data_IF_442574287617
#
_entry.id   IF_442574287617
#
_cell.length_a   1.000
_cell.length_b   1.000
_cell.length_c   1.000
_cell.angle_alpha   90.00
_cell.angle_beta   90.00
_cell.angle_gamma   90.00
#
_symmetry.space_group_name_H-M   'P 1'
#
loop_
_entity.id
_entity.type
_entity.pdbx_description
1 polymer ?
#
# COMPACT_ATOMS: atom_id res chain seq x y z
N UNK A 1 14.27 -6.27 18.06
CA UNK A 1 14.59 -7.31 17.44
C UNK A 1 13.74 -7.81 15.83
N UNK A 2 14.45 -7.95 14.74
CA UNK A 2 14.08 -8.48 13.52
C UNK A 2 14.71 -9.35 13.32
N UNK A 3 14.38 -11.34 14.42
CA UNK A 3 15.19 -11.76 13.28
C UNK A 3 14.86 -12.55 11.86
N UNK A 4 14.10 -11.86 11.33
CA UNK A 4 13.60 -12.39 10.08
C UNK A 4 13.67 -11.52 9.09
N UNK A 5 14.82 -10.53 9.22
CA UNK A 5 15.11 -9.33 8.00
C UNK A 5 15.38 -10.30 7.14
N UNK A 6 15.13 -10.19 5.85
CA UNK A 6 16.30 -10.52 4.47
C UNK A 6 17.63 -10.09 4.85
N UNK A 7 17.62 -10.92 4.03
CA UNK A 7 19.05 -10.75 3.74
C UNK A 7 19.54 -10.02 3.17
N UNK A 8 18.55 -8.83 2.30
CA UNK A 8 18.99 -7.75 1.29
C UNK A 8 17.49 -6.93 1.57
N UNK A 9 17.68 -6.20 3.18
CA UNK A 9 16.76 -5.04 3.47
C UNK A 9 16.87 -4.13 2.32
N UNK A 10 15.58 -3.12 2.50
CA UNK A 10 15.71 -1.70 1.17
C UNK A 10 16.59 -1.15 2.60
N UNK A 11 17.52 -0.28 1.54
CA UNK A 11 17.69 0.88 1.94
C UNK A 11 16.99 1.96 2.44
N UNK A 12 16.94 2.37 3.63
CA UNK A 12 15.81 3.61 4.56
C UNK A 12 16.21 4.67 3.59
N UNK A 13 17.36 5.48 3.70
CA UNK A 13 17.24 6.87 2.69
C UNK A 13 16.37 6.71 1.31
N UNK A 14 16.38 5.65 0.52
CA UNK A 14 15.45 5.54 -0.38
C UNK A 14 14.50 5.23 -0.71
N UNK A 15 14.23 4.66 0.56
CA UNK A 15 12.73 4.13 1.03
C UNK A 15 12.01 5.43 1.44
N UNK A 16 12.59 6.47 2.34
CA UNK A 16 12.03 7.86 2.62
C UNK A 16 11.92 8.44 1.87
N UNK A 17 12.53 8.48 0.72
CA UNK A 17 12.34 9.05 -0.51
C UNK A 17 10.90 8.75 -1.78
N UNK A 18 11.05 7.45 -1.68
CA UNK A 18 10.03 6.50 -2.11
C UNK A 18 8.61 7.03 -1.29
N UNK A 19 8.76 7.01 -0.49
CA UNK A 19 7.47 7.45 0.61
C UNK A 19 6.99 8.75 0.56
N UNK A 20 8.25 9.56 0.66
CA UNK A 20 7.63 11.10 0.28
C UNK A 20 7.94 11.96 1.97
N UNK A 21 8.83 10.83 2.82
CA UNK A 21 8.64 10.90 4.30
C UNK A 21 9.99 11.69 4.61
N UNK A 22 11.15 11.90 3.40
CA UNK A 22 12.68 12.47 4.11
C UNK A 22 12.75 13.43 4.74
N UNK A 23 11.76 14.40 4.64
CA UNK A 23 11.91 15.79 5.39
C UNK A 23 11.36 15.46 6.46
N UNK A 24 10.52 14.78 6.65
CA UNK A 24 9.75 14.43 8.21
C UNK A 24 10.40 13.06 9.16
N UNK A 25 11.55 12.87 8.48
CA UNK A 25 12.14 11.65 9.40
C UNK A 25 12.07 11.86 10.28
N UNK A 26 12.71 13.02 10.81
CA UNK A 26 12.71 13.40 12.93
C UNK A 26 11.65 13.67 13.55
N UNK A 27 10.52 13.41 12.27
CA UNK A 27 9.05 14.43 13.76
C UNK A 27 8.55 12.93 14.03
N UNK A 28 8.22 13.29 15.40
CA UNK A 28 7.66 12.02 16.05
C UNK A 28 5.65 11.93 15.55
N UNK A 29 6.06 10.58 15.70
CA UNK A 29 4.47 10.28 14.58
C UNK A 29 3.31 11.08 15.27
N UNK A 30 3.05 11.85 16.44
CA UNK A 30 1.85 13.15 16.53
C UNK A 30 1.99 14.15 15.77
N UNK A 31 3.17 14.77 15.05
CA UNK A 31 3.44 15.72 14.38
C UNK A 31 3.29 15.38 12.63
N UNK A 32 3.00 13.94 12.78
CA UNK A 32 2.74 13.57 11.14
C UNK A 32 0.77 13.52 10.58
N UNK A 33 0.94 13.94 9.68
CA UNK A 33 -0.56 13.87 9.15
C UNK A 33 -0.97 12.12 8.84
N UNK A 34 -2.45 12.17 9.02
CA UNK A 34 -2.84 10.89 8.82
C UNK A 34 -2.45 10.11 7.84
N UNK A 35 -2.16 10.54 6.28
CA UNK A 35 -1.54 10.27 5.37
C UNK A 35 -0.23 10.24 5.72
N UNK A 36 0.80 10.60 5.86
CA UNK A 36 2.05 10.51 6.54
C UNK A 36 1.84 9.48 7.36
N UNK A 37 0.89 9.37 8.50
CA UNK A 37 1.50 8.16 9.67
C UNK A 37 0.86 6.64 8.22
N UNK A 38 -0.08 6.75 7.53
CA UNK A 38 -0.43 5.48 6.64
C UNK A 38 0.99 5.23 6.11
N UNK A 39 1.81 6.42 5.35
CA UNK A 39 3.03 6.29 4.51
C UNK A 39 4.32 5.52 5.69
N UNK A 40 3.78 6.02 6.61
CA UNK A 40 4.83 5.51 7.53
C UNK A 40 5.04 3.64 7.58
N UNK A 41 3.91 3.69 8.20
CA UNK A 41 3.03 2.05 8.43
C UNK A 41 3.48 1.09 7.34
N UNK A 42 3.11 1.77 6.01
CA UNK A 42 3.55 1.18 4.93
C UNK A 42 5.13 0.99 4.77
N UNK A 43 5.48 2.24 4.66
CA UNK A 43 7.42 1.57 5.18
C UNK A 43 8.23 1.04 5.89
N UNK A 44 7.47 0.92 7.41
CA UNK A 44 7.62 -0.41 8.37
C UNK A 44 7.50 -1.66 7.50
N UNK A 45 6.18 -2.01 7.15
CA UNK A 45 6.15 -3.23 5.98
C UNK A 45 7.20 -3.34 5.51
N UNK A 46 7.67 -2.52 4.60
CA UNK A 46 8.61 -2.89 3.29
C UNK A 46 9.92 -2.98 3.82
N UNK A 47 10.39 -2.44 4.63
CA UNK A 47 11.51 -2.08 4.87
C UNK A 47 12.47 -3.29 5.00
N UNK A 48 12.15 -4.36 5.52
CA UNK A 48 12.39 -5.71 5.11
C UNK A 48 12.80 -6.47 4.13
N UNK A 49 12.23 -5.87 2.99
CA UNK A 49 11.85 -6.61 1.84
C UNK A 49 11.31 -7.43 1.48
N UNK A 50 9.68 -7.95 2.12
CA UNK A 50 9.00 -8.75 2.19
C UNK A 50 8.99 -9.48 0.65
N UNK A 51 7.83 -10.33 0.68
CA UNK A 51 7.94 -10.93 -0.71
C UNK A 51 6.27 -10.50 -0.91
N UNK A 52 5.97 -10.30 0.10
CA UNK A 52 4.19 -10.13 0.09
C UNK A 52 4.08 -8.77 1.13
N UNK A 53 3.23 -7.89 0.51
CA UNK A 53 2.97 -6.97 1.68
C UNK A 53 1.05 -6.95 1.57
N UNK A 54 0.75 -7.10 2.71
CA UNK A 54 -0.96 -7.21 3.19
C UNK A 54 -1.23 -5.93 3.56
N UNK A 55 -2.25 -5.11 3.08
CA UNK A 55 -2.83 -4.07 3.38
C UNK A 55 -4.12 -4.24 3.56
N UNK A 56 -4.90 -3.93 5.42
CA UNK A 56 -6.25 -4.08 5.58
C UNK A 56 -6.87 -2.95 5.78
N UNK A 57 -7.29 -2.34 4.72
CA UNK A 57 -7.94 -1.20 4.51
C UNK A 57 -7.58 -0.27 4.57
N UNK A 58 -6.29 -0.08 3.91
CA UNK A 58 -5.04 1.36 3.80
C UNK A 58 -5.64 2.53 3.63
N UNK A 59 -6.82 3.09 3.06
CA UNK A 59 -7.45 3.52 3.10
C UNK A 59 -8.77 4.35 3.79
N UNK A 60 -9.12 3.73 4.88
CA UNK A 60 -10.10 3.73 5.78
C UNK A 60 -10.58 4.64 6.39
N UNK A 61 -9.72 5.34 7.22
CA UNK A 61 -9.33 6.43 7.85
C UNK A 61 -9.06 7.63 7.46
N UNK A 62 -9.47 8.14 5.81
CA UNK A 62 -8.17 9.21 5.03
C UNK A 62 -9.11 9.56 4.61
N UNK A 63 -9.61 11.13 3.70
CA UNK A 63 -10.07 11.72 2.75
C UNK A 63 -9.89 11.32 1.88
N UNK A 64 -10.86 11.19 0.40
CA UNK A 64 -10.67 11.06 -0.95
C UNK A 64 -9.09 11.27 -1.51
N UNK A 65 -8.71 12.28 -1.22
CA UNK A 65 -7.52 13.40 -2.24
C UNK A 65 -6.32 11.99 -1.50
N UNK A 66 -6.63 12.41 -0.41
CA UNK A 66 -4.79 11.46 0.63
C UNK A 66 -5.11 10.05 0.41
N UNK A 67 -6.32 9.51 -0.21
CA UNK A 67 -6.76 8.15 -0.35
C UNK A 67 -6.30 7.72 -1.94
N UNK A 68 -6.48 8.44 -2.82
CA UNK A 68 -5.65 8.11 -3.63
C UNK A 68 -4.17 8.25 -3.79
N UNK A 69 -3.58 9.05 -3.28
CA UNK A 69 -2.12 9.50 -2.90
C UNK A 69 -1.68 8.11 -1.89
N UNK A 70 -2.21 7.73 -1.33
CA UNK A 70 -1.73 6.24 -0.75
C UNK A 70 -2.14 5.27 -1.69
N UNK A 71 -2.94 5.21 -2.23
CA UNK A 71 -3.37 3.64 -3.88
C UNK A 71 -1.98 3.55 -4.12
N UNK A 72 -2.21 5.16 -5.17
CA UNK A 72 -1.01 5.66 -6.24
C UNK A 72 0.74 4.83 -5.64
N UNK A 73 0.78 5.00 -4.19
CA UNK A 73 2.01 5.08 -3.11
C UNK A 73 2.20 3.48 -3.18
N UNK A 74 1.01 2.96 -3.17
CA UNK A 74 0.68 1.47 -2.68
C UNK A 74 1.58 0.57 -4.30
N UNK A 75 0.80 1.28 -5.87
CA UNK A 75 1.18 0.73 -6.23
C UNK A 75 2.43 0.83 -7.20
N UNK A 76 3.15 1.93 -6.47
CA UNK A 76 4.14 2.57 -6.62
C UNK A 76 5.16 1.49 -6.20
N UNK A 77 4.80 1.40 -4.71
CA UNK A 77 5.72 0.35 -4.33
C UNK A 77 6.15 -1.10 -4.94
N UNK A 78 4.76 -1.18 -4.84
CA UNK A 78 5.02 -2.87 -5.75
C UNK A 78 5.36 -2.86 -6.91
N UNK A 79 5.65 -1.99 -8.37
CA UNK A 79 6.30 -1.84 -9.11
C UNK A 79 7.79 -1.82 -9.14
N UNK A 80 8.15 -0.43 -7.98
CA UNK A 80 9.78 -0.50 -7.43
C UNK A 80 10.50 -1.63 -6.83
N UNK A 81 9.61 -2.46 -6.01
CA UNK A 81 10.67 -3.46 -5.12
C UNK A 81 10.18 -4.94 -5.44
N UNK A 82 8.80 -4.97 -6.43
CA UNK A 82 8.44 -6.28 -7.21
C UNK A 82 7.67 -7.24 -5.79
N UNK A 83 7.20 -6.76 -4.94
CA UNK A 83 5.97 -7.41 -3.96
C UNK A 83 5.01 -7.72 -4.28
N UNK A 84 4.52 -8.99 -3.86
CA UNK A 84 3.00 -9.10 -3.96
C UNK A 84 2.13 -8.42 -3.01
N UNK A 85 1.37 -7.38 -3.60
CA UNK A 85 0.41 -6.67 -2.76
C UNK A 85 -1.07 -7.55 -2.29
N UNK A 86 -1.55 -7.48 -1.56
CA UNK A 86 -2.82 -7.87 -1.56
C UNK A 86 -3.40 -7.11 -0.16
N UNK A 87 -4.41 -6.70 -0.94
CA UNK A 87 -4.95 -5.63 -0.27
C UNK A 87 -6.04 -6.31 0.31
N UNK A 88 -6.93 -5.72 1.22
CA UNK A 88 -8.43 -6.46 1.64
C UNK A 88 -8.94 -4.50 1.77
N UNK A 89 -10.44 -4.66 1.17
CA UNK A 89 -10.95 -3.63 0.89
C UNK A 89 -12.38 -3.25 0.94
N UNK A 90 -13.48 -2.69 1.46
CA UNK A 90 -15.00 -2.52 1.12
C UNK A 90 -15.10 -1.40 -0.14
N UNK A 91 -13.96 -1.00 -0.40
CA UNK A 91 -14.34 -0.01 -1.82
C UNK A 91 -14.16 -0.67 -2.92
N UNK A 92 -14.83 -0.31 -3.51
CA UNK A 92 -15.50 -1.53 -4.82
C UNK A 92 -14.08 -0.98 -5.92
N UNK A 93 -14.43 0.37 -5.78
CA UNK A 93 -13.62 1.16 -6.97
C UNK A 93 -11.98 0.58 -7.04
N UNK A 94 -11.27 0.38 -5.84
CA UNK A 94 -9.98 -0.13 -5.72
C UNK A 94 -10.10 -1.39 -6.23
N UNK A 95 -10.83 -2.26 -6.69
CA UNK A 95 -10.23 -3.56 -7.23
C UNK A 95 -9.75 -3.31 -9.25
N UNK A 96 -10.37 -1.61 -9.57
CA UNK A 96 -10.28 -1.41 -10.86
C UNK A 96 -7.99 -1.36 -11.06
N UNK A 97 -7.80 -1.44 -9.86
CA UNK A 97 -6.38 -0.82 -10.34
C UNK A 97 -5.61 -2.28 -9.44
N UNK A 98 -6.47 -3.50 -8.86
CA UNK A 98 -5.22 -4.55 -8.86
C UNK A 98 -5.92 -5.60 -10.51
N UNK A 99 -4.19 -5.95 -10.49
CA UNK A 99 -3.84 -7.70 -11.55
C UNK A 99 -4.97 -8.35 -11.65
N UNK A 100 -5.67 -9.10 -10.07
CA UNK A 100 -6.33 -9.86 -9.21
C UNK A 100 -7.45 -9.24 -8.57
N UNK A 101 -8.94 -9.70 -8.61
CA UNK A 101 -9.96 -9.85 -7.75
C UNK A 101 -10.37 -10.69 -7.44
N UNK A 102 -10.46 -10.71 -5.90
CA UNK A 102 -11.24 -11.93 -4.85
C UNK A 102 -12.26 -11.04 -4.25
N UNK A 103 -13.55 -11.94 -4.82
CA UNK A 103 -14.49 -11.24 -4.05
C UNK A 103 -15.06 -12.25 -2.97
N UNK A 104 -14.97 -11.95 -2.06
CA UNK A 104 -16.33 -12.61 -0.78
C UNK A 104 -17.19 -12.27 -0.41
N UNK A 105 -17.97 -13.17 0.00
CA UNK A 105 -19.51 -12.99 0.48
C UNK A 105 -19.73 -14.01 0.87
N UNK A 106 -20.10 -14.23 2.51
CA UNK A 106 -20.59 -15.13 3.76
C UNK A 106 -20.01 -16.27 3.63
N UNK A 107 -18.08 -15.92 3.75
CA UNK A 107 -17.07 -16.47 3.68
C UNK A 107 -16.72 -17.75 2.49
N UNK A 108 -17.04 -17.29 1.93
CA UNK A 108 -17.12 -18.04 0.52
C UNK A 108 -16.38 -17.01 -0.23
N UNK A 109 -15.73 -17.79 -1.96
CA UNK A 109 -15.37 -16.53 -2.62
C UNK A 109 -16.11 -17.07 -3.38
N UNK A 110 -16.89 -15.49 -4.07
CA UNK A 110 -17.98 -14.87 -5.08
C UNK A 110 -17.36 -15.32 -6.41
N UNK A 111 -16.50 -14.26 -6.49
CA UNK A 111 -15.60 -14.23 -7.60
C UNK A 111 -14.23 -14.10 -7.36
N UNK A 112 -13.29 -14.33 -8.65
CA UNK A 112 -11.88 -14.34 -8.65
C UNK A 112 -11.82 -14.79 -10.22
N UNK A 113 -10.96 -13.12 -10.57
CA UNK A 113 -10.75 -12.66 -11.76
C UNK A 113 -9.77 -12.02 -11.85
N UNK A 114 -8.51 -12.15 -13.37
CA UNK A 114 -7.64 -11.41 -13.75
C UNK A 114 -8.53 -10.01 -14.29
N UNK A 115 -7.95 -8.72 -13.94
CA UNK A 115 -8.44 -7.55 -14.73
C UNK A 115 -7.50 -7.57 -15.82
N UNK A 116 -8.14 -7.47 -16.93
CA UNK A 116 -7.31 -7.41 -18.37
C UNK A 116 -6.79 -6.15 -18.41
N UNK A 117 -7.25 -4.57 -17.76
CA UNK A 117 -6.59 -3.73 -18.12
C UNK A 117 -6.79 -2.73 -16.60
N UNK A 118 -5.81 -2.41 -16.52
CA UNK A 118 -5.21 -1.69 -15.09
C UNK A 118 -6.10 -0.07 -15.44
N UNK A 119 -6.58 0.07 -14.05
CA UNK A 119 -7.00 1.59 -14.06
C UNK A 119 -5.61 2.02 -13.08
N UNK A 120 -4.60 3.15 -13.51
CA UNK A 120 -3.96 3.85 -12.44
C UNK A 120 -4.86 4.48 -11.24
N UNK A 121 -3.95 4.45 -10.23
CA UNK A 121 -4.94 5.01 -8.51
C UNK A 121 -5.18 6.03 -8.91
N UNK A 122 -4.56 7.02 -9.47
CA UNK A 122 -5.17 8.46 -9.80
C UNK A 122 -6.32 8.73 -10.57
N UNK A 123 -6.58 7.66 -11.48
CA UNK A 123 -8.11 7.79 -12.52
C UNK A 123 -8.90 6.77 -11.84
N UNK A 124 -9.04 6.03 -10.57
CA UNK A 124 -10.34 5.40 -10.11
C UNK A 124 -11.27 6.60 -9.42
N UNK A 125 -12.33 6.63 -9.33
CA UNK A 125 -13.43 7.16 -8.94
C UNK A 125 -14.58 6.83 -8.15
N UNK A 126 -14.35 7.26 -6.83
CA UNK A 126 -15.99 7.17 -5.97
C UNK A 126 -16.22 7.66 -4.90
#
# INVERSE_FOLDING_TARGET
>A
VFPYLSDSPLDIDDLLHTLGLYEHRHKLPNQLSGGQQQRTSIGRAIVKNPDILLCDEPTGALDYHTSKEILKLIGDVNQKYGNTVIMVTHNDAIKNMADRVVKLRDGAIRKNYCNETKIAAEDLEW
#
